data_IF_969152918244
#
_entry.id   IF_969152918244
#
_cell.length_a   1.000
_cell.length_b   1.000
_cell.length_c   1.000
_cell.angle_alpha   90.00
_cell.angle_beta   90.00
_cell.angle_gamma   90.00
#
_symmetry.space_group_name_H-M   'P 1'
#
loop_
_entity.id
_entity.type
_entity.pdbx_description
1 polymer ?
#
# COMPACT_ATOMS: atom_id res chain seq x y z
N UNK A 1 -8.13 6.12 3.09
CA UNK A 1 -8.02 5.60 4.11
C UNK A 1 -9.06 4.13 4.42
N UNK A 2 -10.10 4.71 4.52
CA UNK A 2 -10.76 3.63 5.03
C UNK A 2 -11.24 2.16 3.80
N UNK A 3 -11.24 2.77 3.14
CA UNK A 3 -11.82 1.86 1.46
C UNK A 3 -10.57 0.89 1.32
N UNK A 4 -8.94 1.25 1.30
CA UNK A 4 -7.98 0.74 1.22
C UNK A 4 -7.78 -0.81 1.55
N UNK A 5 -8.05 -0.16 2.72
CA UNK A 5 -7.63 -0.96 4.55
C UNK A 5 -8.69 -2.14 4.20
N UNK A 6 -9.90 -1.91 3.84
CA UNK A 6 -10.73 -2.98 3.49
C UNK A 6 -11.36 -3.93 2.49
N UNK A 7 -10.45 -2.83 1.02
CA UNK A 7 -9.75 -3.86 0.09
C UNK A 7 -8.52 -5.03 0.73
N UNK A 8 -8.00 -4.52 1.14
CA UNK A 8 -6.76 -5.51 1.93
C UNK A 8 -7.01 -6.67 2.67
N UNK A 9 -8.04 -6.27 3.77
CA UNK A 9 -8.59 -6.76 4.42
C UNK A 9 -9.98 -7.77 3.84
N UNK A 10 -10.43 -7.60 2.90
CA UNK A 10 -11.26 -8.28 1.96
C UNK A 10 -10.70 -9.43 1.11
N UNK A 11 -9.01 -9.22 0.22
CA UNK A 11 -8.54 -9.52 -0.58
C UNK A 11 -7.42 -10.63 0.51
N UNK A 12 -6.42 -10.36 1.10
CA UNK A 12 -5.69 -10.90 2.28
C UNK A 12 -6.02 -11.89 3.33
N UNK A 13 -7.17 -11.23 3.94
CA UNK A 13 -7.69 -11.81 5.48
C UNK A 13 -9.39 -11.58 4.87
N UNK A 14 -10.08 -12.76 4.13
CA UNK A 14 -11.24 -12.46 3.94
C UNK A 14 -12.43 -12.94 5.34
N UNK A 15 -11.80 -14.01 5.79
CA UNK A 15 -12.48 -14.10 6.95
C UNK A 15 -12.53 -13.19 8.24
N UNK A 16 -11.79 -12.67 8.39
CA UNK A 16 -11.62 -11.17 9.22
C UNK A 16 -12.16 -9.87 8.65
N UNK A 17 -12.33 -9.92 7.29
CA UNK A 17 -12.98 -8.86 7.03
C UNK A 17 -14.71 -9.33 7.16
N UNK A 18 -14.84 -10.17 6.73
CA UNK A 18 -16.46 -10.44 7.34
C UNK A 18 -17.15 -10.82 8.28
N UNK A 19 -15.42 -10.31 9.61
CA UNK A 19 -15.90 -10.36 11.20
C UNK A 19 -15.70 -8.83 11.35
N UNK A 20 -15.18 -7.98 10.78
CA UNK A 20 -14.38 -6.48 11.22
C UNK A 20 -15.51 -5.59 10.26
N UNK A 21 -16.02 -6.01 9.01
CA UNK A 21 -16.80 -5.17 8.10
C UNK A 21 -18.20 -5.39 7.83
N UNK A 22 -18.83 -4.37 7.81
CA UNK A 22 -20.15 -4.63 7.94
C UNK A 22 -20.81 -3.42 7.11
N UNK A 23 -22.38 -3.73 6.03
CA UNK A 23 -22.42 -2.54 5.43
C UNK A 23 -23.49 -1.83 5.69
N UNK A 24 -23.12 -0.37 5.85
CA UNK A 24 -23.76 0.09 6.93
C UNK A 24 -25.41 0.32 5.89
N UNK A 25 -26.93 0.48 6.20
CA UNK A 25 -27.76 1.53 5.92
C UNK A 25 -28.15 2.88 6.00
N UNK A 26 -27.08 3.40 6.77
CA UNK A 26 -27.52 4.64 7.46
C UNK A 26 -25.99 5.48 7.05
N UNK A 27 -26.46 6.68 6.16
CA UNK A 27 -25.20 7.64 6.39
C UNK A 27 -24.63 7.95 7.12
N UNK A 28 -23.18 8.36 7.55
CA UNK A 28 -22.27 8.37 8.29
C UNK A 28 -22.55 9.47 9.37
N UNK A 29 -23.08 10.77 8.97
CA UNK A 29 -23.60 11.50 9.81
C UNK A 29 -24.87 11.59 10.55
N UNK A 30 -25.74 11.02 10.02
CA UNK A 30 -26.95 10.60 11.41
C UNK A 30 -26.94 10.05 12.20
N UNK A 31 -28.17 10.35 13.19
CA UNK A 31 -28.12 9.45 14.37
C UNK A 31 -28.22 7.88 14.51
N UNK A 32 -28.96 7.79 13.68
CA UNK A 32 -29.82 6.17 13.38
C UNK A 32 -28.05 5.76 13.37
N UNK A 33 -27.24 6.41 12.50
CA UNK A 33 -25.87 5.46 12.43
C UNK A 33 -24.98 5.35 13.65
N UNK A 34 -25.12 6.39 14.19
CA UNK A 34 -24.21 6.79 15.70
C UNK A 34 -24.91 5.70 16.73
N UNK A 35 -26.15 5.40 17.00
CA UNK A 35 -26.70 4.63 17.35
C UNK A 35 -26.36 2.98 17.09
N UNK A 36 -26.01 3.03 15.91
CA UNK A 36 -26.05 1.52 15.61
C UNK A 36 -24.23 1.07 15.39
N UNK A 37 -23.38 2.57 15.52
CA UNK A 37 -22.07 2.07 15.59
C UNK A 37 -21.49 2.24 17.02
N UNK A 38 -22.39 2.56 17.87
CA UNK A 38 -21.70 2.37 19.63
C UNK A 38 -22.19 1.04 19.90
N UNK A 39 -23.73 0.28 19.27
CA UNK A 39 -24.29 -1.02 19.60
C UNK A 39 -22.87 -2.34 19.34
N UNK A 40 -22.23 -1.58 17.90
CA UNK A 40 -21.13 -2.71 17.71
C UNK A 40 -20.20 -1.92 17.71
N UNK A 41 -19.42 -1.36 18.26
CA UNK A 41 -18.33 -0.84 18.48
C UNK A 41 -16.60 -1.55 17.74
N UNK A 42 -16.58 -2.53 17.43
CA UNK A 42 -15.44 -3.22 16.87
C UNK A 42 -16.04 -3.60 15.45
N UNK A 43 -17.14 -3.35 14.88
CA UNK A 43 -17.37 -3.47 13.27
C UNK A 43 -17.20 -2.02 12.70
N UNK A 44 -16.18 -1.86 11.44
CA UNK A 44 -16.54 -0.44 10.52
C UNK A 44 -17.07 -1.34 9.93
N UNK A 45 -18.13 -0.05 9.60
CA UNK A 45 -19.42 -0.08 8.92
C UNK A 45 -18.94 0.93 7.61
N UNK A 46 -19.19 0.11 6.17
CA UNK A 46 -18.90 0.74 4.65
C UNK A 46 -20.23 1.40 4.24
N UNK A 47 -20.30 2.21 3.32
CA UNK A 47 -21.64 2.41 2.93
C UNK A 47 -22.03 1.67 1.26
N UNK A 48 -22.83 1.81 0.91
CA UNK A 48 -23.12 1.03 -0.42
C UNK A 48 -22.17 1.27 -1.45
N UNK A 49 -21.99 1.94 -1.60
CA UNK A 49 -20.72 2.48 -2.81
C UNK A 49 -19.43 2.01 -2.31
N UNK A 50 -19.11 2.22 -1.28
CA UNK A 50 -17.56 1.52 -0.33
C UNK A 50 -17.41 0.42 -0.67
N UNK A 51 -18.73 -0.61 0.11
CA UNK A 51 -19.17 -2.06 -0.11
C UNK A 51 -19.16 -2.83 -1.28
N UNK A 52 -19.76 -2.08 -2.39
CA UNK A 52 -19.77 -2.35 -3.67
C UNK A 52 -18.16 -2.53 -4.27
N UNK A 53 -17.35 -1.75 -3.97
CA UNK A 53 -16.30 -1.22 -4.73
C UNK A 53 -15.41 -2.11 -4.31
N UNK A 54 -15.43 -2.95 -2.65
CA UNK A 54 -14.88 -3.64 -1.82
C UNK A 54 -14.64 -4.96 -2.85
N UNK A 55 -15.88 -5.36 -2.74
CA UNK A 55 -16.50 -6.40 -3.78
C UNK A 55 -16.10 -6.59 -4.85
N UNK A 56 -16.47 -5.52 -5.57
CA UNK A 56 -15.60 -5.71 -6.82
C UNK A 56 -14.17 -5.83 -7.41
N UNK A 57 -13.76 -5.10 -6.80
CA UNK A 57 -12.42 -5.10 -6.60
C UNK A 57 -11.53 -6.66 -5.77
N UNK A 58 -12.41 -7.13 -5.36
CA UNK A 58 -11.94 -8.39 -4.19
C UNK A 58 -12.28 -9.72 -5.52
N UNK A 59 -13.39 -9.96 -6.19
CA UNK A 59 -13.53 -10.62 -6.92
C UNK A 59 -12.61 -10.49 -8.22
N UNK A 60 -12.47 -8.98 -8.70
CA UNK A 60 -11.43 -8.74 -9.93
C UNK A 60 -10.62 -9.58 -9.48
N UNK A 61 -8.96 -9.32 -8.09
CA UNK A 61 -8.34 -9.96 -8.26
C UNK A 61 -8.32 -11.45 -8.20
N UNK A 62 -9.06 -11.74 -7.49
CA UNK A 62 -9.50 -13.32 -7.45
C UNK A 62 -9.39 -14.05 -8.95
N UNK A 63 -10.37 -13.25 -9.62
CA UNK A 63 -10.82 -13.81 -11.36
C UNK A 63 -9.20 -13.49 -11.60
N UNK A 64 -8.22 -12.36 -11.78
CA UNK A 64 -7.43 -11.99 -12.53
C UNK A 64 -5.73 -11.53 -12.14
N UNK A 65 -5.71 -12.85 -10.96
CA UNK A 65 -4.19 -13.15 -10.06
C UNK A 65 -3.45 -14.05 -11.39
N UNK A 66 -4.04 -13.89 -12.29
CA UNK A 66 -2.79 -14.50 -13.40
C UNK A 66 -1.81 -15.19 -13.44
N UNK A 67 -0.94 -14.73 -12.29
CA UNK A 67 0.29 -15.24 -11.61
C UNK A 67 0.19 -16.25 -10.13
N UNK A 68 -1.17 -16.17 -9.70
CA UNK A 68 -1.69 -16.86 -8.30
C UNK A 68 -0.38 -16.15 -7.28
N UNK A 69 -0.03 -15.00 -7.69
CA UNK A 69 0.83 -14.47 -6.62
C UNK A 69 0.08 -13.81 -5.24
N UNK A 70 -1.11 -13.91 -5.38
CA UNK A 70 -2.11 -13.77 -3.75
C UNK A 70 -2.55 -15.10 -3.69
N UNK A 71 -3.23 -15.72 -4.52
CA UNK A 71 -3.85 -17.36 -4.12
C UNK A 71 -2.68 -18.02 -3.42
N UNK A 72 -1.39 -18.58 -4.02
CA UNK A 72 -0.50 -19.52 -3.67
C UNK A 72 0.51 -18.79 -2.52
N UNK A 73 0.13 -17.57 -2.09
CA UNK A 73 0.78 -17.20 -0.89
C UNK A 73 0.39 -17.94 0.22
N UNK A 74 1.97 -18.38 0.83
CA UNK A 74 1.54 -19.10 2.33
C UNK A 74 1.62 -18.16 3.06
N UNK A 75 1.68 -17.02 3.57
CA UNK A 75 1.10 -16.10 4.45
C UNK A 75 0.63 -14.63 4.41
N UNK A 76 0.16 -14.20 4.68
CA UNK A 76 -0.49 -13.36 4.36
C UNK A 76 -0.55 -11.94 6.00
N UNK A 77 0.06 -10.25 5.51
CA UNK A 77 -0.75 -9.90 6.29
C UNK A 77 0.56 -10.03 7.54
N UNK A 78 2.36 -10.11 7.12
CA UNK A 78 3.46 -10.85 7.88
C UNK A 78 4.35 -10.19 8.05
N UNK A 79 4.45 -9.96 9.55
CA UNK A 79 5.00 -8.81 10.41
C UNK A 79 6.39 -9.62 10.05
N UNK A 80 7.59 -8.19 9.60
CA UNK A 80 8.68 -8.40 9.28
C UNK A 80 9.60 -7.51 10.14
N UNK A 81 10.59 -7.62 11.19
CA UNK A 81 11.73 -6.99 11.29
C UNK A 81 12.91 -7.49 11.46
N UNK A 82 13.95 -6.44 11.87
CA UNK A 82 15.39 -6.43 11.58
C UNK A 82 16.13 -5.34 11.77
N UNK A 83 17.22 -5.35 11.84
CA UNK A 83 18.49 -4.12 11.64
C UNK A 83 18.55 -3.95 10.14
N UNK A 84 18.88 -2.71 9.65
CA UNK A 84 19.31 -2.06 8.46
C UNK A 84 20.61 -1.65 8.80
N UNK A 85 21.30 -1.48 8.79
CA UNK A 85 22.29 -0.54 9.18
C UNK A 85 22.25 0.32 10.08
N UNK A 86 22.00 -0.85 11.58
CA UNK A 86 22.43 -0.21 12.90
C UNK A 86 20.51 0.56 13.66
N UNK A 87 19.86 0.38 12.64
CA UNK A 87 18.69 0.91 12.74
C UNK A 87 17.39 -0.28 12.75
N UNK A 88 16.31 -0.21 14.20
CA UNK A 88 15.78 -1.18 14.05
C UNK A 88 14.22 -0.47 12.23
N UNK A 89 14.17 -1.65 12.08
CA UNK A 89 12.81 -1.54 11.43
C UNK A 89 11.77 -2.99 11.56
N UNK A 90 10.35 -2.20 11.34
CA UNK A 90 9.65 -3.37 11.38
C UNK A 90 8.31 -2.66 9.95
N UNK A 91 8.21 -3.65 9.39
CA UNK A 91 7.10 -3.74 8.54
C UNK A 91 5.44 -5.06 8.49
N UNK A 92 4.90 -4.65 7.59
CA UNK A 92 3.95 -5.71 7.50
C UNK A 92 4.22 -6.15 5.75
N UNK A 93 4.71 -7.30 5.41
CA UNK A 93 4.30 -7.56 3.85
C UNK A 93 2.79 -8.49 3.56
N UNK A 94 1.88 -7.63 2.74
CA UNK A 94 1.14 -7.82 2.43
C UNK A 94 0.59 -9.23 1.98
N UNK A 95 1.20 -10.48 0.82
CA UNK A 95 1.25 -11.46 1.03
C UNK A 95 2.93 -11.92 0.45
N UNK A 96 3.12 -13.32 1.40
CA UNK A 96 4.40 -13.64 1.15
C UNK A 96 4.72 -15.11 0.82
N UNK A 97 4.88 -15.68 -0.33
CA UNK A 97 5.07 -16.91 -0.85
C UNK A 97 6.80 -17.40 -0.13
N UNK A 98 7.28 -18.62 -1.01
CA UNK A 98 8.66 -19.28 -0.15
C UNK A 98 9.43 -18.33 -0.96
N UNK A 99 9.31 -18.00 -2.06
CA UNK A 99 10.85 -17.31 -1.92
C UNK A 99 10.24 -15.71 -2.99
N UNK A 100 9.25 -15.37 -2.51
CA UNK A 100 8.67 -14.02 -3.66
C UNK A 100 7.72 -13.43 -2.05
N UNK A 101 8.31 -11.95 -2.21
CA UNK A 101 6.94 -10.84 -1.57
C UNK A 101 5.84 -10.19 -2.54
N UNK A 102 4.67 -9.95 -1.94
CA UNK A 102 3.65 -9.21 -2.50
C UNK A 102 3.12 -7.83 -1.76
N UNK A 103 3.43 -6.93 -2.72
CA UNK A 103 2.27 -5.38 -1.92
C UNK A 103 1.20 -5.54 -2.96
N UNK A 104 0.28 -5.75 -2.19
CA UNK A 104 -1.21 -5.29 -2.85
C UNK A 104 -1.64 -3.44 -3.62
N UNK A 105 -1.19 -3.07 -3.92
CA UNK A 105 -1.89 -1.44 -3.93
C UNK A 105 -3.19 -1.30 -5.13
N UNK A 106 -3.89 -0.51 -4.33
CA UNK A 106 -5.69 0.04 -4.64
C UNK A 106 -5.20 0.88 -6.03
N UNK A 107 -5.42 1.58 -6.95
CA UNK A 107 -4.93 2.47 -7.59
C UNK A 107 -5.87 3.04 -8.55
N UNK A 108 -6.13 4.17 -9.24
CA UNK A 108 -7.15 4.72 -9.51
C UNK A 108 -6.90 4.04 -11.60
N UNK A 109 -5.71 3.72 -11.64
CA UNK A 109 -5.27 3.20 -13.41
C UNK A 109 -4.31 2.58 -12.99
N UNK A 110 -4.04 1.32 -13.51
CA UNK A 110 -3.45 0.01 -13.22
C UNK A 110 -2.45 -0.07 -14.86
N UNK A 111 -2.19 0.88 -15.48
CA UNK A 111 -2.01 0.90 -16.48
C UNK A 111 -0.62 0.92 -16.52
N UNK A 112 0.74 0.58 -17.45
CA UNK A 112 2.03 -0.03 -17.22
C UNK A 112 2.68 1.60 -17.32
N UNK A 113 1.87 2.65 -17.91
CA UNK A 113 2.50 3.76 -18.08
C UNK A 113 2.11 4.81 -16.45
N UNK A 114 1.01 5.09 -16.19
CA UNK A 114 0.08 5.54 -15.02
C UNK A 114 0.78 5.52 -13.77
N UNK A 115 0.64 3.69 -13.69
CA UNK A 115 0.99 3.09 -12.59
C UNK A 115 3.03 3.11 -12.18
N UNK A 116 3.81 3.03 -13.02
CA UNK A 116 4.99 3.23 -13.49
C UNK A 116 5.22 4.98 -12.92
N UNK A 117 4.63 5.62 -13.13
CA UNK A 117 4.44 6.82 -12.50
C UNK A 117 4.47 7.23 -11.11
N UNK A 118 2.87 6.29 -10.64
CA UNK A 118 2.44 6.64 -9.53
C UNK A 118 3.55 5.49 -8.68
N UNK A 119 3.78 4.56 -8.70
CA UNK A 119 4.98 3.64 -8.19
C UNK A 119 6.49 4.69 -7.89
N UNK A 120 6.80 5.57 -9.02
CA UNK A 120 7.57 6.34 -9.02
C UNK A 120 7.54 6.96 -7.77
N UNK A 121 6.56 7.83 -8.13
CA UNK A 121 5.90 9.16 -7.43
C UNK A 121 6.08 8.93 -5.93
N UNK A 122 5.44 7.59 -5.53
CA UNK A 122 5.02 6.66 -4.22
C UNK A 122 6.51 6.62 -3.72
N UNK A 123 7.38 5.91 -4.05
CA UNK A 123 8.53 5.26 -3.48
C UNK A 123 8.61 4.02 -3.59
N UNK A 124 7.39 3.13 -3.80
CA UNK A 124 7.00 1.75 -4.17
C UNK A 124 8.82 0.80 -4.08
N UNK A 125 9.86 1.25 -4.52
CA UNK A 125 10.71 1.03 -5.06
C UNK A 125 11.32 0.67 -3.70
N UNK A 126 11.24 2.03 -2.42
CA UNK A 126 11.95 2.18 -1.52
C UNK A 126 11.29 0.84 -0.60
N UNK A 127 10.34 0.57 -0.64
CA UNK A 127 9.52 0.03 0.71
C UNK A 127 9.39 -1.43 0.11
N UNK A 128 10.24 -1.57 -1.36
CA UNK A 128 10.07 -3.03 -1.94
C UNK A 128 11.45 -3.37 -1.70
N UNK A 129 12.63 -2.40 -1.30
CA UNK A 129 14.06 -2.52 -1.26
C UNK A 129 13.98 -2.78 0.93
N UNK A 130 13.19 -2.20 1.35
CA UNK A 130 12.90 -2.31 2.80
C UNK A 130 12.34 -4.20 3.04
N UNK A 131 11.62 -4.29 2.27
CA UNK A 131 11.12 -5.70 2.56
C UNK A 131 12.24 -6.59 2.35
N UNK A 132 12.12 -6.43 1.10
CA UNK A 132 13.95 -7.30 0.70
C UNK A 132 14.96 -7.41 1.77
N UNK A 133 15.38 -6.67 2.28
CA UNK A 133 16.07 -6.38 3.16
C UNK A 133 16.01 -7.19 4.63
N UNK A 134 14.91 -6.67 4.79
CA UNK A 134 14.45 -7.67 6.38
C UNK A 134 14.23 -9.22 6.28
N UNK A 135 13.67 -9.49 4.64
CA UNK A 135 13.42 -11.05 4.75
C UNK A 135 14.58 -12.33 3.79
N UNK A 136 15.40 -11.20 3.40
CA UNK A 136 16.41 -11.52 2.60
C UNK A 136 15.85 -12.18 1.51
N UNK A 137 14.56 -11.82 0.90
CA UNK A 137 14.32 -12.66 -0.54
C UNK A 137 14.38 -11.60 -1.94
N UNK A 138 13.92 -11.61 -2.77
CA UNK A 138 14.80 -10.51 -3.65
C UNK A 138 13.17 -10.54 -4.91
N UNK A 139 12.45 -11.34 -4.99
CA UNK A 139 11.62 -11.40 -5.67
C UNK A 139 10.42 -10.30 -5.15
N UNK A 140 10.01 -9.68 -5.59
CA UNK A 140 9.37 -8.44 -4.95
C UNK A 140 7.85 -8.21 -6.04
N UNK A 141 7.16 -8.23 -5.80
CA UNK A 141 5.81 -8.39 -6.87
C UNK A 141 5.08 -6.99 -6.39
N UNK A 142 4.34 -6.20 -7.62
CA UNK A 142 2.88 -5.61 -6.69
C UNK A 142 1.72 -5.62 -7.73
N UNK A 143 0.93 -5.95 -7.45
CA UNK A 143 -0.53 -6.32 -7.65
C UNK A 143 -1.14 -4.91 -7.67
N UNK A 144 -1.09 -4.44 -8.36
CA UNK A 144 -2.08 -3.19 -8.85
C UNK A 144 -3.70 -3.41 -9.12
N UNK A 145 -4.46 -3.22 -8.52
CA UNK A 145 -5.79 -3.13 -8.81
C UNK A 145 -6.47 -1.90 -8.73
N UNK A 146 -7.06 -2.02 -10.13
CA UNK A 146 -8.15 -0.66 -10.15
C UNK A 146 -9.35 -0.33 -8.86
N UNK A 147 -9.46 0.57 -8.39
CA UNK A 147 -11.11 0.99 -7.63
C UNK A 147 -12.26 1.37 -8.68
N UNK A 148 -12.09 1.50 -9.88
CA UNK A 148 -12.98 2.35 -10.50
C UNK A 148 -13.33 0.75 -11.68
N UNK A 149 -14.30 0.51 -12.36
CA UNK A 149 -14.93 0.00 -13.80
C UNK A 149 -13.64 0.15 -14.83
N UNK A 150 -13.00 -0.61 -15.14
CA UNK A 150 -13.44 -1.82 -15.28
C UNK A 150 -12.51 -2.89 -14.45
N UNK A 151 -12.06 -2.11 -13.14
CA UNK A 151 -11.52 -3.04 -12.15
C UNK A 151 -10.26 -4.01 -12.74
N UNK A 152 -9.63 -3.43 -13.79
CA UNK A 152 -8.22 -3.91 -13.99
C UNK A 152 -7.21 -4.57 -12.83
N UNK A 153 -6.77 -5.98 -12.89
CA UNK A 153 -5.47 -5.94 -11.64
C UNK A 153 -4.03 -6.55 -12.63
N UNK A 154 -3.20 -5.70 -12.20
CA UNK A 154 -1.96 -6.09 -13.08
C UNK A 154 -1.24 -6.46 -12.25
N UNK A 155 -0.38 -7.11 -12.31
CA UNK A 155 0.81 -7.72 -11.36
C UNK A 155 2.46 -7.00 -12.27
N UNK A 156 3.04 -6.71 -11.40
CA UNK A 156 4.09 -5.38 -11.74
C UNK A 156 5.03 -6.27 -10.78
N UNK A 157 6.48 -6.86 -11.93
CA UNK A 157 7.81 -7.49 -11.25
C UNK A 157 8.62 -6.09 -10.93
N UNK A 158 9.47 -6.09 -9.77
CA UNK A 158 9.77 -4.90 -9.47
C UNK A 158 11.60 -5.79 -10.13
N UNK A 159 11.99 -5.17 -10.69
CA UNK A 159 13.38 -5.31 -11.27
C UNK A 159 14.48 -5.10 -10.49
N UNK A 160 15.51 -5.78 -10.72
CA UNK A 160 17.37 -5.56 -9.77
C UNK A 160 17.59 -4.28 -9.53
N UNK A 161 17.38 -3.67 -11.00
CA UNK A 161 17.59 -1.90 -10.97
C UNK A 161 16.76 -0.89 -10.09
N UNK A 162 15.73 -1.73 -10.08
CA UNK A 162 14.38 -0.57 -9.19
C UNK A 162 15.02 -0.72 -7.95
N UNK A 163 14.95 -2.18 -7.54
CA UNK A 163 15.95 -2.54 -5.86
C UNK A 163 16.93 -1.67 -5.71
N UNK A 164 17.56 -1.78 -6.43
CA UNK A 164 19.32 -1.15 -6.74
C UNK A 164 19.07 0.60 -5.94
N UNK A 165 17.63 1.23 -6.76
CA UNK A 165 17.53 2.60 -6.64
C UNK A 165 17.16 2.12 -5.29
N UNK A 166 16.15 1.53 -4.51
CA UNK A 166 15.80 2.13 -3.49
C UNK A 166 16.82 1.53 -2.44
N UNK A 167 17.27 0.75 -2.62
CA UNK A 167 18.14 0.47 -1.29
C UNK A 167 19.80 1.75 -1.25
N UNK A 168 20.00 2.57 -2.43
CA UNK A 168 20.57 3.57 -2.76
C UNK A 168 19.78 4.33 -1.71
N UNK A 169 18.64 4.86 -2.36
CA UNK A 169 17.72 5.98 -1.41
C UNK A 169 17.20 5.54 0.32
N UNK A 170 17.49 4.57 0.66
CA UNK A 170 17.39 3.86 2.04
C UNK A 170 18.21 4.07 2.87
N UNK A 171 19.74 3.50 2.01
CA UNK A 171 20.97 3.83 2.97
C UNK A 171 21.12 5.48 2.86
N UNK A 172 20.98 5.90 2.54
CA UNK A 172 20.91 7.51 1.95
C UNK A 172 20.51 8.39 3.32
N UNK A 173 18.80 7.41 3.67
CA UNK A 173 18.11 8.14 4.53
C UNK A 173 18.14 7.82 5.36
N UNK A 174 19.21 6.39 6.00
CA UNK A 174 19.54 5.80 7.01
C UNK A 174 20.74 6.86 7.70
N UNK A 175 21.51 7.21 6.61
CA UNK A 175 22.62 8.24 7.59
C UNK A 175 22.56 9.40 7.32
N UNK A 176 21.64 10.13 6.64
CA UNK A 176 20.80 11.31 6.92
C UNK A 176 20.01 11.36 8.26
N UNK A 177 19.41 10.36 8.43
CA UNK A 177 18.47 9.95 9.75
C UNK A 177 19.43 9.92 11.00
N UNK A 178 20.66 9.32 11.39
CA UNK A 178 21.83 9.25 11.77
C UNK A 178 22.55 10.40 12.54
N UNK A 179 22.68 11.61 11.33
CA UNK A 179 23.00 12.57 11.26
C UNK A 179 22.39 13.61 11.92
N UNK A 180 20.79 13.22 11.76
CA UNK A 180 20.22 14.46 12.07
C UNK A 180 19.95 15.24 13.61
N UNK A 181 19.86 15.83 14.25
CA UNK A 181 20.08 16.92 15.62
C UNK A 181 18.76 16.75 16.06
N UNK A 182 17.88 16.35 15.85
CA UNK A 182 16.60 16.37 15.84
C UNK A 182 15.84 17.55 15.88
N UNK A 183 16.13 18.66 15.28
CA UNK A 183 15.30 19.85 15.00
C UNK A 183 14.49 19.40 13.21
N UNK A 184 13.73 20.26 13.83
CA UNK A 184 12.89 20.05 11.93
C UNK A 184 13.58 21.18 11.23
N UNK A 185 13.93 20.52 10.01
CA UNK A 185 14.53 21.48 9.04
C UNK A 185 13.42 21.99 7.99
N UNK A 186 12.84 22.88 7.84
CA UNK A 186 11.95 23.67 7.06
C UNK A 186 12.67 24.12 5.89
N UNK A 187 11.60 24.33 4.25
CA UNK A 187 11.93 24.92 3.59
C UNK A 187 12.39 26.49 3.98
N UNK A 188 11.59 26.78 4.67
CA UNK A 188 10.92 28.60 5.03
C UNK A 188 12.48 28.75 6.26
N UNK A 189 13.77 28.26 6.11
CA UNK A 189 14.86 28.74 6.49
C UNK A 189 15.67 29.39 5.77
N UNK A 190 15.15 31.32 5.75
CA UNK A 190 15.74 32.12 5.07
C UNK A 190 14.60 33.01 3.93
N UNK A 191 14.54 33.05 2.83
CA UNK A 191 14.27 33.59 1.84
C UNK A 191 12.60 32.69 1.76
N UNK A 192 12.05 33.17 2.45
CA UNK A 192 10.28 32.66 1.73
C UNK A 192 9.84 32.50 0.34
N UNK A 193 10.16 33.30 -0.49
CA UNK A 193 9.82 33.60 -1.55
C UNK A 193 10.83 33.05 -3.01
N UNK A 194 9.74 32.19 -3.84
CA UNK A 194 10.07 31.63 -5.02
C UNK A 194 9.67 31.70 -6.33
N UNK A 195 9.89 31.96 -6.87
CA UNK A 195 9.20 32.09 -8.41
C UNK A 195 8.94 30.05 -8.95
N UNK A 196 7.56 30.56 -9.37
CA UNK A 196 6.88 29.53 -10.25
C UNK A 196 6.78 29.17 -11.42
N UNK A 197 7.94 28.64 -12.04
CA UNK A 197 8.82 28.88 -13.29
C UNK A 197 7.67 27.68 -13.79
N UNK A 198 7.45 27.64 -15.36
CA UNK A 198 6.64 26.33 -16.11
C UNK A 198 7.62 25.23 -15.96
N UNK A 199 6.56 23.91 -15.51
CA UNK A 199 8.38 22.76 -15.66
C UNK A 199 8.50 22.94 -16.92
N UNK A 200 9.86 22.37 -17.24
CA UNK A 200 10.38 21.80 -18.45
C UNK A 200 9.50 20.74 -19.21
N UNK A 201 8.67 20.45 -18.87
CA UNK A 201 8.06 18.90 -19.51
C UNK A 201 6.42 19.62 -20.10
N UNK A 202 5.96 21.19 -19.80
CA UNK A 202 4.97 21.65 -20.11
C UNK A 202 4.66 22.05 -21.05
#
# INVERSE_FOLDING_TARGET
MELGTAIHCSVLEPDRFDETYDLSEHRKNTKAYREMAAQRSETTFLNSSDWNTVSRVSDAVKMQDHHDLISLADRYEVEVTGDIKGLPFRGFVDAMGVNYLVDLKTCRDASPQEFQRSAWNFDYYLQAAVYCELTGLRDFWIVACETQAPYNVVSYYISDEYLDRGRAKLYDLIEKFKAWDGEPQGYAQGDNFFTLDAPRWA
#
